data_IF_098175944092
#
_entry.id   IF_098175944092
#
_cell.length_a   1.000
_cell.length_b   1.000
_cell.length_c   1.000
_cell.angle_alpha   90.00
_cell.angle_beta   90.00
_cell.angle_gamma   90.00
#
_symmetry.space_group_name_H-M   'P 1'
#
loop_
_entity.id
_entity.type
_entity.pdbx_description
1 polymer ?
#
# COMPACT_ATOMS: atom_id res chain seq x y z
N UNK A 1 -6.84 17.75 1.08
CA UNK A 1 -6.60 16.95 -0.44
C UNK A 1 -5.30 15.70 -0.60
N UNK A 2 -6.05 14.60 -1.11
CA UNK A 2 -5.19 13.62 -0.89
C UNK A 2 -3.50 14.23 -1.71
N UNK A 3 -2.63 13.91 -1.07
CA UNK A 3 -1.10 13.77 -1.86
C UNK A 3 -0.51 12.58 -2.15
N UNK A 4 -0.35 11.86 -3.18
CA UNK A 4 0.91 10.80 -3.38
C UNK A 4 1.55 10.79 -2.47
N UNK A 5 1.86 9.56 -2.14
CA UNK A 5 2.84 8.99 -1.62
C UNK A 5 4.13 8.15 -2.21
N UNK A 6 5.61 8.80 -2.43
CA UNK A 6 6.27 7.79 -3.81
C UNK A 6 7.42 7.52 -2.47
N UNK A 7 7.28 6.39 -3.04
CA UNK A 7 8.85 5.98 -2.39
C UNK A 7 10.28 5.41 -3.24
N UNK A 8 11.06 6.28 -3.08
CA UNK A 8 12.42 6.75 -3.71
C UNK A 8 13.21 5.74 -3.80
N UNK A 9 13.63 5.08 -3.93
CA UNK A 9 14.98 3.98 -3.66
C UNK A 9 16.08 4.01 -4.58
N UNK A 10 17.14 4.89 -3.97
CA UNK A 10 18.20 5.35 -4.94
C UNK A 10 19.49 6.07 -3.59
N UNK A 11 20.58 5.44 -4.23
CA UNK A 11 21.91 5.65 -3.35
C UNK A 11 23.02 6.87 -3.76
N UNK A 12 22.41 7.15 -5.30
CA UNK A 12 23.29 8.22 -5.72
C UNK A 12 22.26 9.28 -4.70
N UNK A 13 23.36 10.25 -4.19
CA UNK A 13 22.64 11.61 -3.98
C UNK A 13 22.38 12.47 -4.67
N UNK A 14 23.19 12.69 -5.66
CA UNK A 14 22.64 13.67 -6.68
C UNK A 14 21.40 13.64 -7.53
N UNK A 15 20.98 12.21 -7.94
CA UNK A 15 19.70 11.56 -8.40
C UNK A 15 18.74 11.42 -7.23
N UNK A 16 19.00 11.44 -5.86
CA UNK A 16 18.39 11.68 -4.63
C UNK A 16 17.71 13.11 -4.80
N UNK A 17 18.94 14.19 -4.90
CA UNK A 17 18.28 15.34 -4.84
C UNK A 17 17.67 15.88 -5.70
N UNK A 18 18.44 15.05 -7.27
CA UNK A 18 17.14 16.01 -8.13
C UNK A 18 15.58 15.56 -8.13
N UNK A 19 15.59 14.07 -7.67
CA UNK A 19 14.11 13.15 -7.41
C UNK A 19 13.04 14.20 -6.30
N UNK A 20 14.00 14.34 -5.16
CA UNK A 20 13.56 15.38 -4.03
C UNK A 20 12.55 16.48 -4.49
N UNK A 21 13.98 17.40 -5.45
CA UNK A 21 13.23 19.05 -5.77
C UNK A 21 11.99 18.77 -6.38
N UNK A 22 12.27 17.79 -7.13
CA UNK A 22 11.51 17.50 -8.47
C UNK A 22 9.85 17.02 -7.24
N UNK A 23 9.64 16.09 -6.67
CA UNK A 23 8.65 15.63 -5.53
C UNK A 23 8.35 16.94 -4.99
N UNK A 24 8.98 17.84 -4.41
CA UNK A 24 8.50 19.13 -3.43
C UNK A 24 7.62 19.80 -4.45
N UNK A 25 8.12 19.97 -5.32
CA UNK A 25 7.84 20.92 -6.62
C UNK A 25 6.45 21.14 -6.90
N UNK A 26 6.30 19.26 -6.77
CA UNK A 26 4.64 18.56 -7.27
C UNK A 26 4.11 18.72 -6.00
N UNK A 27 4.36 18.62 -4.91
CA UNK A 27 3.76 18.57 -3.79
C UNK A 27 3.37 17.37 -3.27
N UNK A 28 4.29 16.16 -3.92
CA UNK A 28 4.12 14.87 -3.81
C UNK A 28 4.89 14.83 -2.01
N UNK A 29 4.34 13.86 -1.98
CA UNK A 29 5.21 12.46 -0.29
C UNK A 29 5.78 12.01 -0.74
N UNK A 30 7.12 12.24 -0.06
CA UNK A 30 7.97 10.79 0.01
C UNK A 30 8.72 10.50 0.94
N UNK A 31 9.20 9.17 0.40
CA UNK A 31 10.16 8.51 1.74
C UNK A 31 11.37 8.00 0.87
N UNK A 32 12.41 7.61 1.18
CA UNK A 32 13.92 7.97 0.23
C UNK A 32 14.40 6.43 1.49
N UNK A 33 14.97 5.85 0.47
CA UNK A 33 15.89 4.25 0.47
C UNK A 33 16.72 4.40 -0.34
N UNK A 34 18.02 4.23 0.76
CA UNK A 34 19.48 4.08 0.11
C UNK A 34 19.87 2.82 -0.24
N UNK A 35 19.19 1.89 -0.39
CA UNK A 35 19.77 0.46 -0.43
C UNK A 35 18.49 -0.61 -0.89
N UNK A 36 18.29 -1.88 -1.09
CA UNK A 36 17.16 -2.77 -1.18
C UNK A 36 16.50 -2.96 0.09
N UNK A 37 17.30 -3.02 1.61
CA UNK A 37 16.81 -3.78 2.94
C UNK A 37 15.72 -2.26 3.27
N UNK A 38 16.06 -1.42 2.97
CA UNK A 38 15.40 0.16 3.07
C UNK A 38 14.04 -0.04 2.37
N UNK A 39 14.01 -0.13 1.22
CA UNK A 39 13.33 -0.49 -0.23
C UNK A 39 12.00 -1.47 0.45
N UNK A 40 12.86 -2.86 0.70
CA UNK A 40 11.57 -3.71 0.89
C UNK A 40 10.64 -3.26 2.69
N UNK A 41 11.53 -2.59 3.12
CA UNK A 41 10.87 -1.92 4.44
C UNK A 41 10.22 -0.87 4.27
N UNK A 42 10.64 -0.16 3.22
CA UNK A 42 9.51 1.19 2.83
C UNK A 42 8.45 0.86 2.39
N UNK A 43 8.96 -0.57 1.27
CA UNK A 43 7.25 -0.81 0.43
C UNK A 43 6.03 -1.28 1.16
N UNK A 44 6.90 -2.38 2.45
CA UNK A 44 5.63 -2.45 3.52
C UNK A 44 5.03 -1.43 4.75
N UNK A 45 5.84 -0.73 5.08
CA UNK A 45 5.39 0.19 6.23
C UNK A 45 5.36 1.55 5.61
N UNK A 46 5.19 2.07 4.67
CA UNK A 46 5.51 3.83 3.95
C UNK A 46 3.07 4.04 3.44
N UNK A 47 3.18 2.59 3.09
CA UNK A 47 1.84 3.03 1.77
C UNK A 47 2.06 3.58 0.78
N UNK A 48 3.16 3.32 0.06
CA UNK A 48 3.21 3.89 -1.01
C UNK A 48 2.49 3.54 -1.95
N UNK A 49 2.27 4.82 -2.59
CA UNK A 49 1.28 5.00 -4.21
C UNK A 49 1.83 4.27 -5.14
N UNK A 50 3.68 4.89 -5.45
CA UNK A 50 4.27 4.58 -6.08
C UNK A 50 5.71 4.04 -5.89
N UNK A 51 6.53 2.92 -6.14
CA UNK A 51 7.72 3.18 -5.96
C UNK A 51 8.47 3.47 -7.11
N UNK A 52 9.56 4.26 -6.74
CA UNK A 52 10.68 4.71 -7.85
C UNK A 52 12.35 3.70 -7.56
N UNK A 53 12.95 3.04 -7.90
CA UNK A 53 13.51 2.22 -7.87
C UNK A 53 14.78 2.22 -9.28
N UNK A 54 16.11 2.50 -8.09
CA UNK A 54 17.02 1.82 -9.21
C UNK A 54 17.41 0.40 -8.96
N UNK A 55 18.65 0.14 -9.94
CA UNK A 55 18.86 -1.36 -9.92
C UNK A 55 20.21 -1.77 -9.56
N UNK A 56 20.58 -0.44 -9.64
CA UNK A 56 22.74 -0.95 -9.08
C UNK A 56 22.32 -0.22 -7.91
N UNK A 57 21.86 -0.85 -6.75
CA UNK A 57 22.17 -0.64 -5.05
C UNK A 57 22.65 -1.84 -4.45
N UNK A 58 23.33 -0.90 -3.74
CA UNK A 58 25.38 -1.47 -2.59
C UNK A 58 24.55 -2.90 -2.54
N UNK A 59 23.59 -3.21 -1.99
CA UNK A 59 23.31 -4.46 -1.16
C UNK A 59 22.13 -5.64 -1.86
N UNK A 60 21.68 -5.00 -3.15
CA UNK A 60 20.96 -6.05 -3.80
C UNK A 60 20.55 -5.38 -4.74
N UNK A 61 20.20 -6.46 -6.33
CA UNK A 61 19.40 -6.24 -7.37
C UNK A 61 18.17 -5.55 -7.35
N UNK A 62 18.11 -4.31 -8.01
CA UNK A 62 17.05 -4.06 -7.93
C UNK A 62 16.08 -5.05 -8.82
N UNK A 63 16.26 -5.99 -9.63
CA UNK A 63 15.15 -7.07 -10.31
C UNK A 63 14.60 -8.03 -9.04
N UNK A 64 15.69 -8.42 -8.31
CA UNK A 64 15.41 -9.11 -7.14
C UNK A 64 14.18 -8.64 -5.63
N UNK A 65 14.19 -7.04 -5.82
CA UNK A 65 13.63 -6.39 -5.25
C UNK A 65 12.10 -6.39 -5.72
N UNK A 66 12.50 -6.13 -7.27
CA UNK A 66 11.05 -6.40 -8.32
C UNK A 66 10.33 -7.42 -7.55
N UNK A 67 10.93 -8.86 -7.44
CA UNK A 67 10.13 -10.52 -7.30
C UNK A 67 9.70 -10.49 -6.30
N UNK A 68 10.53 -10.21 -5.18
CA UNK A 68 9.95 -10.02 -3.58
C UNK A 68 8.80 -9.49 -3.42
N UNK A 69 9.15 -7.94 -3.93
CA UNK A 69 7.59 -7.22 -3.86
C UNK A 69 6.36 -7.54 -4.46
N UNK A 70 6.34 -7.86 -5.65
CA UNK A 70 5.58 -8.42 -6.44
C UNK A 70 5.05 -10.27 -5.72
N UNK A 71 5.85 -10.70 -4.94
CA UNK A 71 5.67 -11.78 -4.02
C UNK A 71 4.27 -11.42 -3.06
N UNK A 72 3.92 -10.06 -2.91
CA UNK A 72 2.79 -9.66 -1.46
C UNK A 72 2.22 -8.67 -2.43
N UNK A 73 2.45 -7.65 -3.28
CA UNK A 73 2.31 -6.45 -3.50
C UNK A 73 1.90 -6.07 -4.87
N UNK A 74 0.45 -5.35 -5.54
CA UNK A 74 0.71 -4.77 -6.96
C UNK A 74 0.95 -3.65 -7.04
N UNK A 75 2.37 -2.90 -6.13
CA UNK A 75 2.16 -1.02 -5.97
C UNK A 75 3.16 -1.07 -7.06
N UNK A 76 2.75 -0.08 -7.73
CA UNK A 76 3.59 0.14 -9.51
C UNK A 76 5.03 0.51 -9.27
N UNK A 77 5.84 0.16 -9.94
CA UNK A 77 7.25 0.22 -9.55
C UNK A 77 7.90 0.47 -11.08
N UNK A 78 8.21 1.74 -11.03
CA UNK A 78 8.92 2.58 -11.78
C UNK A 78 10.57 2.43 -11.91
N UNK A 79 11.27 1.64 -12.88
CA UNK A 79 12.39 1.34 -12.75
C UNK A 79 13.40 2.25 -13.17
N UNK A 80 14.40 2.98 -12.70
CA UNK A 80 15.24 4.54 -12.83
C UNK A 80 16.70 4.13 -12.86
N UNK A 81 17.45 3.65 -14.06
CA UNK A 81 18.79 3.20 -14.00
C UNK A 81 19.33 3.63 -15.19
N UNK A 82 20.52 3.57 -14.72
CA UNK A 82 21.95 3.42 -15.97
C UNK A 82 22.29 2.62 -16.96
N UNK A 83 21.48 1.38 -16.31
CA UNK A 83 21.43 0.14 -17.35
C UNK A 83 20.56 0.42 -18.51
N UNK A 84 21.44 0.54 -19.31
CA UNK A 84 20.90 1.22 -20.95
C UNK A 84 20.59 -0.52 -21.84
N UNK A 85 21.22 -1.22 -21.94
CA UNK A 85 20.83 -2.55 -22.85
C UNK A 85 19.15 -2.93 -22.95
N UNK A 86 18.91 -3.07 -24.03
CA UNK A 86 17.39 -3.72 -24.29
C UNK A 86 17.46 -4.96 -23.16
N UNK A 87 18.33 -5.65 -22.76
CA UNK A 87 17.97 -7.25 -22.00
C UNK A 87 17.90 -6.56 -20.53
N UNK A 88 18.39 -5.22 -20.80
CA UNK A 88 18.34 -4.66 -18.33
C UNK A 88 16.67 -4.63 -18.38
N UNK A 89 16.47 -3.67 -19.19
CA UNK A 89 14.96 -3.34 -19.52
C UNK A 89 13.63 -4.06 -19.49
N UNK A 90 13.90 -5.74 -20.59
CA UNK A 90 13.14 -6.70 -20.58
C UNK A 90 13.29 -7.36 -19.64
N UNK A 91 14.17 -7.36 -18.57
CA UNK A 91 14.59 -8.49 -17.36
C UNK A 91 14.00 -7.59 -16.08
N UNK A 92 14.04 -6.74 -16.33
CA UNK A 92 13.35 -5.65 -15.32
C UNK A 92 11.60 -5.91 -14.84
N UNK A 93 10.93 -5.40 -16.66
CA UNK A 93 10.22 -5.58 -16.69
C UNK A 93 9.15 -7.06 -16.79
N UNK A 94 10.02 -7.99 -16.97
CA UNK A 94 9.88 -9.44 -17.01
C UNK A 94 9.54 -9.98 -15.62
N UNK A 95 10.56 -9.46 -14.57
CA UNK A 95 10.54 -9.25 -12.95
C UNK A 95 9.46 -8.32 -12.28
N UNK A 96 8.40 -7.77 -12.88
CA UNK A 96 7.42 -6.76 -12.70
C UNK A 96 7.38 -5.80 -13.08
N UNK A 97 8.46 -4.78 -13.45
CA UNK A 97 8.45 -3.42 -13.30
C UNK A 97 7.07 -2.98 -14.28
N UNK A 98 6.77 -1.81 -13.48
CA UNK A 98 5.43 -0.89 -14.53
C UNK A 98 6.15 -0.30 -15.91
N UNK A 99 7.06 0.29 -15.18
CA UNK A 99 7.56 1.11 -16.74
C UNK A 99 9.23 1.61 -15.88
N UNK A 100 10.21 2.15 -17.27
CA UNK A 100 11.59 1.72 -17.14
C UNK A 100 11.91 3.04 -17.88
N UNK A 101 12.98 4.16 -16.93
CA UNK A 101 13.28 5.22 -17.32
C UNK A 101 14.69 5.23 -17.37
N UNK A 102 15.25 5.31 -18.49
CA UNK A 102 17.14 5.36 -18.62
C UNK A 102 17.91 6.73 -18.15
N UNK A 103 18.50 6.64 -17.27
CA UNK A 103 19.42 7.89 -16.88
C UNK A 103 20.79 7.79 -17.80
N UNK A 104 20.69 9.11 -18.13
CA UNK A 104 20.28 10.66 -17.99
C UNK A 104 18.53 10.61 -18.12
N UNK A 105 17.67 11.12 -17.49
CA UNK A 105 16.33 11.49 -17.93
C UNK A 105 15.92 12.78 -17.62
N UNK A 106 14.83 13.39 -18.76
CA UNK A 106 14.84 14.59 -18.24
C UNK A 106 13.21 14.86 -17.05
N UNK A 107 13.54 15.51 -16.55
CA UNK A 107 12.20 15.76 -15.45
C UNK A 107 10.45 15.71 -16.12
N UNK A 108 10.58 16.03 -17.19
CA UNK A 108 9.40 16.35 -17.70
C UNK A 108 8.70 14.57 -17.67
N UNK A 109 9.95 13.76 -18.60
CA UNK A 109 9.26 12.21 -18.86
C UNK A 109 9.40 11.82 -17.39
N UNK A 110 10.11 11.81 -16.03
CA UNK A 110 10.08 11.05 -15.77
C UNK A 110 8.93 11.71 -14.18
N UNK A 111 8.37 12.69 -14.97
CA UNK A 111 7.06 13.59 -14.31
C UNK A 111 5.92 12.53 -15.22
N UNK A 112 5.96 12.79 -16.32
CA UNK A 112 5.06 12.04 -17.00
C UNK A 112 4.57 10.52 -16.77
N UNK A 113 5.61 9.86 -16.55
CA UNK A 113 5.37 8.43 -15.89
C UNK A 113 5.22 7.88 -14.66
N UNK A 114 5.62 9.27 -13.61
CA UNK A 114 5.13 8.81 -12.60
C UNK A 114 3.30 9.57 -12.54
N UNK A 115 3.11 10.52 -13.21
CA UNK A 115 1.80 10.41 -13.41
C UNK A 115 0.87 9.27 -13.66
N UNK A 116 1.67 8.91 -14.68
CA UNK A 116 0.55 7.08 -15.04
C UNK A 116 0.64 6.63 -14.48
N UNK A 117 1.46 6.05 -13.55
CA UNK A 117 1.78 5.19 -12.72
C UNK A 117 1.14 5.50 -11.87
N UNK A 118 0.86 7.09 -11.21
CA UNK A 118 -0.27 7.00 -10.20
C UNK A 118 -1.87 6.89 -10.53
N UNK A 119 -2.21 7.86 -12.27
CA UNK A 119 -3.39 7.22 -12.86
C UNK A 119 -3.50 5.91 -12.53
N UNK A 120 -2.82 5.08 -12.58
CA UNK A 120 -3.16 3.24 -13.13
C UNK A 120 -3.46 2.93 -11.37
N UNK A 121 -2.72 3.08 -10.20
CA UNK A 121 -3.46 3.01 -8.68
C UNK A 121 -4.43 3.49 -8.57
N UNK A 122 -4.55 4.74 -8.73
CA UNK A 122 -6.08 5.38 -8.55
C UNK A 122 -6.90 4.76 -9.36
N UNK A 123 -6.77 4.29 -10.85
CA UNK A 123 -7.92 3.62 -11.27
C UNK A 123 -8.59 1.87 -10.56
N UNK A 124 -6.98 1.36 -10.63
CA UNK A 124 -7.73 0.17 -9.65
C UNK A 124 -8.22 0.09 -8.29
N UNK A 125 -7.50 1.46 -7.66
CA UNK A 125 -8.49 1.32 -6.42
C UNK A 125 -9.67 2.10 -6.79
N UNK A 126 -10.53 2.97 -7.67
CA UNK A 126 -11.44 3.11 -8.13
C UNK A 126 -12.15 2.29 -8.70
N UNK A 127 -11.55 1.30 -9.38
CA UNK A 127 -12.58 0.26 -10.29
C UNK A 127 -12.47 -0.77 -9.19
N UNK A 128 -11.45 -1.01 -7.83
CA UNK A 128 -12.55 -2.02 -6.67
C UNK A 128 -13.23 -1.07 -6.14
N UNK A 129 -13.25 0.02 -5.96
CA UNK A 129 -14.37 1.09 -5.05
C UNK A 129 -15.86 1.49 -6.11
N UNK A 130 -15.72 1.20 -7.67
CA UNK A 130 -16.66 1.60 -7.73
C UNK A 130 -17.37 0.39 -8.72
N UNK A 131 -17.24 -0.98 -8.48
CA UNK A 131 -18.02 -1.71 -9.15
C UNK A 131 -19.34 -2.10 -8.30
N UNK A 132 -19.66 -0.86 -7.75
CA UNK A 132 -21.06 -1.13 -7.05
C UNK A 132 -20.91 -0.39 -5.26
N UNK A 133 -20.26 0.41 -5.40
CA UNK A 133 -20.05 1.29 -3.61
C UNK A 133 -20.18 0.22 -2.32
N UNK A 134 -20.21 -1.40 -3.06
CA UNK A 134 -19.67 -2.37 -2.02
C UNK A 134 -18.31 -3.33 -2.00
N UNK A 135 -18.23 -3.58 -0.57
CA UNK A 135 -16.96 -4.05 -1.02
C UNK A 135 -17.63 -5.82 -0.50
N UNK A 136 -17.20 -6.50 -0.87
CA UNK A 136 -17.03 -7.93 -1.09
C UNK A 136 -16.17 -9.10 -0.39
N UNK A 137 -15.94 -9.84 0.61
CA UNK A 137 -14.51 -10.24 1.07
C UNK A 137 -15.92 -12.03 1.67
N UNK A 138 -15.63 -12.86 0.94
CA UNK A 138 -16.22 -14.41 1.69
C UNK A 138 -17.88 -13.70 2.14
N UNK A 139 -18.45 -13.90 3.17
CA UNK A 139 -20.00 -13.37 3.27
C UNK A 139 -19.72 -11.97 4.00
N UNK A 140 -18.65 -11.15 4.22
CA UNK A 140 -18.20 -10.16 4.75
C UNK A 140 -19.05 -9.26 3.63
N UNK A 141 -19.60 -8.28 3.33
CA UNK A 141 -19.72 -7.30 2.61
C UNK A 141 -20.03 -5.71 3.75
N UNK A 142 -19.86 -4.79 2.48
CA UNK A 142 -19.83 -3.16 3.29
C UNK A 142 -20.13 -2.89 2.54
N UNK A 143 -21.92 -2.14 2.10
CA UNK A 143 -21.79 -0.76 1.55
C UNK A 143 -21.32 0.53 2.36
N UNK A 144 -20.70 1.24 1.04
CA UNK A 144 -20.11 2.32 1.73
C UNK A 144 -21.53 3.19 1.32
N UNK A 145 -21.99 3.59 0.69
CA UNK A 145 -23.02 4.38 0.12
C UNK A 145 -24.30 3.95 1.73
N UNK A 146 -24.41 3.14 1.29
CA UNK A 146 -25.64 3.29 2.55
C UNK A 146 -25.23 2.77 3.87
N UNK A 147 -23.97 3.11 4.35
CA UNK A 147 -22.57 2.91 5.72
C UNK A 147 -23.44 1.63 6.38
N UNK A 148 -23.67 0.56 5.54
CA UNK A 148 -24.02 -0.76 6.40
C UNK A 148 -22.97 -1.99 6.08
N UNK A 149 -22.96 -3.00 7.16
CA UNK A 149 -22.34 -3.79 7.10
C UNK A 149 -22.75 -5.25 7.27
N UNK A 150 -22.89 -6.49 6.73
CA UNK A 150 -23.42 -7.75 6.74
C UNK A 150 -22.09 -8.89 6.39
N UNK A 151 -23.07 -9.76 6.88
CA UNK A 151 -22.01 -11.14 6.84
C UNK A 151 -23.64 -12.30 6.88
N UNK A 152 -23.41 -12.56 5.39
CA UNK A 152 -24.22 -12.94 4.44
C UNK A 152 -25.28 -12.07 4.68
N UNK A 153 -26.71 -12.82 4.94
CA UNK A 153 -27.60 -11.99 4.50
C UNK A 153 -28.22 -11.12 5.83
N UNK A 154 -26.90 -11.42 6.95
CA UNK A 154 -27.36 -10.41 8.28
C UNK A 154 -26.15 -8.96 8.57
N UNK A 155 -27.13 -7.97 9.05
CA UNK A 155 -26.82 -6.81 8.93
C UNK A 155 -26.15 -6.51 10.21
N UNK A 156 -24.94 -6.34 10.27
CA UNK A 156 -24.24 -5.71 11.85
C UNK A 156 -23.94 -4.75 12.12
N UNK A 157 -24.63 -4.43 13.28
CA UNK A 157 -24.56 -3.22 13.44
C UNK A 157 -23.18 -2.69 14.46
N UNK A 158 -22.37 -1.86 13.78
CA UNK A 158 -20.94 -0.99 14.17
C UNK A 158 -20.65 0.23 14.77
N UNK A 159 -19.89 0.35 15.90
CA UNK A 159 -19.67 1.93 16.06
C UNK A 159 -19.46 2.85 14.94
N UNK A 160 -19.33 3.89 15.35
CA UNK A 160 -18.46 4.62 14.16
C UNK A 160 -17.01 4.61 13.94
N UNK A 161 -16.37 4.05 15.12
CA UNK A 161 -15.15 3.93 15.05
C UNK A 161 -15.21 2.06 14.67
N UNK A 162 -15.83 1.19 15.04
CA UNK A 162 -15.41 -0.01 14.61
C UNK A 162 -15.71 -0.42 12.80
N UNK A 163 -16.80 0.60 12.07
CA UNK A 163 -17.09 0.79 11.15
C UNK A 163 -15.64 1.25 10.27
N UNK A 164 -15.23 2.49 10.74
CA UNK A 164 -13.88 3.09 10.13
C UNK A 164 -12.72 2.11 10.10
N UNK A 165 -12.82 1.59 11.64
CA UNK A 165 -11.41 0.22 11.62
C UNK A 165 -11.97 -0.28 10.35
N UNK A 166 -13.04 -1.07 9.95
CA UNK A 166 -13.04 -2.22 8.92
C UNK A 166 -13.16 -1.74 7.83
N UNK A 167 -13.64 -0.54 7.10
CA UNK A 167 -12.94 -0.01 6.19
C UNK A 167 -11.28 0.16 5.75
N UNK A 168 -10.67 0.73 6.71
CA UNK A 168 -9.41 0.76 6.35
C UNK A 168 -8.64 -0.83 6.16
N UNK A 169 -9.07 -1.52 6.97
CA UNK A 169 -8.67 -2.95 6.59
C UNK A 169 -9.00 -3.51 5.06
N UNK A 170 -10.23 -3.71 5.03
CA UNK A 170 -11.03 -3.63 3.79
C UNK A 170 -10.24 -3.20 2.79
N UNK A 171 -9.90 -1.65 2.70
CA UNK A 171 -9.86 -1.08 1.54
C UNK A 171 -7.94 -1.34 1.40
N UNK A 172 -7.04 -2.34 2.49
CA UNK A 172 -6.06 -3.00 2.54
C UNK A 172 -5.81 -4.28 2.52
N UNK A 173 -7.24 -5.19 1.98
CA UNK A 173 -7.36 -6.66 2.08
C UNK A 173 -5.72 -7.01 1.30
N UNK A 174 -5.49 -8.35 2.42
CA UNK A 174 -4.24 -8.57 1.94
C UNK A 174 -2.55 -8.38 2.62
N UNK A 175 -2.71 -6.68 2.93
CA UNK A 175 -1.56 -6.36 3.51
C UNK A 175 -1.93 -6.00 4.94
N UNK A 176 -0.50 -6.21 5.68
CA UNK A 176 -0.19 -5.93 6.98
C UNK A 176 -0.35 -4.14 7.63
N UNK A 177 -0.95 -4.06 8.31
CA UNK A 177 -1.48 -2.67 8.63
C UNK A 177 -0.83 -2.44 10.01
N UNK A 178 0.90 -1.95 9.79
CA UNK A 178 1.15 -1.29 11.27
C UNK A 178 -0.11 -0.50 12.52
N UNK A 179 0.75 -0.73 13.44
CA UNK A 179 -0.79 -0.05 14.41
C UNK A 179 -0.33 1.47 14.42
N UNK A 180 0.35 2.14 14.11
CA UNK A 180 0.72 3.65 14.21
C UNK A 180 -0.05 3.68 12.91
N UNK A 181 -0.14 3.12 11.62
CA UNK A 181 -0.90 3.36 10.20
C UNK A 181 -2.17 3.45 10.73
N UNK A 182 -3.14 2.19 11.62
CA UNK A 182 -4.56 2.28 11.81
C UNK A 182 -4.67 3.50 12.86
N UNK A 183 -3.89 3.30 13.45
CA UNK A 183 -4.21 4.89 14.61
C UNK A 183 -4.42 5.95 13.77
N UNK A 184 -3.08 5.93 12.88
CA UNK A 184 -3.61 7.45 12.06
C UNK A 184 -4.95 7.31 11.16
N UNK A 185 -5.26 6.73 10.74
CA UNK A 185 -6.02 6.46 9.33
C UNK A 185 -7.16 6.67 10.08
N UNK A 186 -7.81 5.91 11.59
CA UNK A 186 -8.76 5.68 12.61
C UNK A 186 -9.31 7.04 13.24
N UNK A 187 -7.79 7.31 14.05
CA UNK A 187 -8.49 8.68 15.25
C UNK A 187 -7.76 9.59 14.18
N UNK A 188 -6.80 9.77 13.65
CA UNK A 188 -5.90 11.34 12.70
C UNK A 188 -4.75 11.47 13.97
N UNK A 189 -4.36 12.54 14.04
CA UNK A 189 -3.23 12.41 14.78
C UNK A 189 -3.41 12.90 16.00
N UNK A 190 -4.64 12.79 17.10
CA UNK A 190 -4.92 13.25 17.93
C UNK A 190 -4.59 12.26 19.25
N UNK A 191 -4.05 10.57 18.49
CA UNK A 191 -3.98 9.62 19.74
C UNK A 191 -2.72 9.17 19.17
N UNK A 192 -1.32 9.65 18.48
CA UNK A 192 -0.63 9.10 18.22
C UNK A 192 0.32 7.93 19.22
N UNK A 193 -0.46 7.22 20.06
CA UNK A 193 0.26 6.11 20.93
C UNK A 193 -0.43 5.42 21.49
N UNK A 194 -1.92 5.83 21.30
CA UNK A 194 -2.93 4.49 22.84
C UNK A 194 -2.83 3.18 21.47
N UNK A 195 -2.32 2.15 21.65
CA UNK A 195 -2.30 0.61 20.97
C UNK A 195 -3.08 -0.03 21.50
N UNK A 196 -3.42 0.20 22.79
CA UNK A 196 -4.59 -0.10 23.62
C UNK A 196 -6.13 -0.16 23.29
N UNK A 197 -6.19 0.86 22.99
CA UNK A 197 -7.72 0.86 22.62
C UNK A 197 -7.74 0.67 21.15
N UNK A 198 -6.76 0.59 20.32
CA UNK A 198 -6.49 -0.11 19.00
C UNK A 198 -7.07 -1.59 19.40
N UNK A 199 -5.97 -2.51 20.42
CA UNK A 199 -6.70 -3.23 20.57
C UNK A 199 -8.45 -4.00 20.97
N UNK A 200 -8.84 -2.98 22.07
CA UNK A 200 -9.36 -3.29 22.21
C UNK A 200 -11.17 -3.38 21.11
N UNK A 201 -10.93 -2.52 20.50
CA UNK A 201 -11.76 -1.56 19.56
C UNK A 201 -11.37 -3.52 18.42
N UNK A 202 -10.10 -3.67 18.09
CA UNK A 202 -10.11 -4.96 17.40
C UNK A 202 -10.17 -6.44 17.89
N UNK A 203 -10.67 -6.27 18.93
CA UNK A 203 -11.38 -7.33 20.03
C UNK A 203 -13.16 -7.44 19.47
N UNK A 204 -12.89 -6.34 19.74
CA UNK A 204 -14.82 -6.31 19.55
C UNK A 204 -15.58 -6.22 18.13
N UNK A 205 -14.49 -5.25 17.52
CA UNK A 205 -14.81 -6.19 16.05
C UNK A 205 -15.03 -7.32 15.74
N UNK A 206 -13.53 -8.22 15.54
CA UNK A 206 -13.68 -9.59 15.42
C UNK A 206 -14.36 -10.67 16.07
N UNK A 207 -15.30 -10.11 17.40
CA UNK A 207 -16.38 -10.85 18.08
C UNK A 207 -17.63 -10.42 16.83
N UNK A 208 -17.84 -9.54 16.50
CA UNK A 208 -19.00 -9.00 15.41
C UNK A 208 -19.12 -9.75 14.10
N UNK A 209 -17.33 -9.70 13.89
CA UNK A 209 -17.60 -9.92 12.76
C UNK A 209 -17.53 -11.69 12.09
N UNK A 210 -16.28 -12.30 12.82
CA UNK A 210 -15.84 -13.65 13.22
C UNK A 210 -16.64 -14.51 14.28
N UNK A 211 -17.48 -13.85 14.98
CA UNK A 211 -18.17 -15.03 16.25
C UNK A 211 -19.35 -15.13 15.60
N UNK A 212 -20.43 -14.86 14.15
CA UNK A 212 -21.45 -14.87 13.72
C UNK A 212 -20.77 -16.52 12.83
N UNK A 213 -19.63 -16.70 12.24
CA UNK A 213 -19.15 -17.92 11.28
C UNK A 213 -18.89 -19.29 12.37
N UNK A 214 -19.45 -20.08 11.41
CA UNK A 214 -19.35 -21.60 12.42
C UNK A 214 -18.39 -22.03 12.55
N UNK A 215 -16.96 -21.28 11.53
CA UNK A 215 -16.14 -22.22 11.07
C UNK A 215 -15.26 -21.77 11.42
N UNK A 216 -14.02 -22.74 12.95
CA UNK A 216 -12.87 -22.05 13.15
C UNK A 216 -11.93 -21.31 12.41
N UNK A 217 -12.00 -21.78 11.22
CA UNK A 217 -11.15 -21.48 9.84
C UNK A 217 -11.44 -20.90 9.04
N UNK A 218 -12.25 -19.44 9.36
CA UNK A 218 -12.90 -18.27 8.94
C UNK A 218 -12.32 -17.15 9.41
N UNK A 219 -11.43 -16.94 9.89
CA UNK A 219 -11.02 -15.55 10.23
C UNK A 219 -10.65 -14.66 9.11
N UNK A 220 -11.36 -13.35 9.35
CA UNK A 220 -11.20 -12.17 8.52
C UNK A 220 -9.74 -10.97 8.78
N UNK A 221 -9.74 -11.37 10.41
CA UNK A 221 -8.48 -10.55 10.70
C UNK A 221 -7.43 -11.45 11.24
N UNK A 222 -6.03 -11.21 10.37
CA UNK A 222 -4.71 -11.75 11.33
C UNK A 222 -4.02 -10.90 12.08
N UNK A 223 -3.57 -10.94 13.35
CA UNK A 223 -2.83 -10.25 13.97
C UNK A 223 -1.30 -10.75 13.81
N UNK A 224 -0.56 -10.00 13.12
CA UNK A 224 1.14 -9.86 13.30
C UNK A 224 1.58 -9.13 14.32
N UNK A 225 1.82 -9.92 15.39
CA UNK A 225 2.17 -9.83 16.67
C UNK A 225 3.47 -8.51 16.77
N UNK A 226 3.49 -7.32 17.73
CA UNK A 226 4.53 -6.38 17.54
C UNK A 226 4.24 -5.81 16.43
N UNK A 227 3.59 -6.22 15.19
CA UNK A 227 3.53 -5.28 13.88
C UNK A 227 2.21 -4.72 13.74
N UNK A 228 0.74 -5.48 13.69
CA UNK A 228 0.09 -5.29 13.48
C UNK A 228 -0.91 -6.05 13.02
N UNK A 229 -2.20 -5.63 11.85
CA UNK A 229 -3.66 -6.42 11.51
C UNK A 229 -3.06 -6.42 10.07
N UNK A 230 -4.19 -7.99 9.51
CA UNK A 230 -4.21 -7.83 8.12
C UNK A 230 -5.19 -8.34 7.94
N UNK A 231 -6.03 -7.89 7.18
CA UNK A 231 -7.72 -8.58 6.64
C UNK A 231 -6.80 -9.42 5.78
N UNK A 232 -7.39 -10.95 6.29
CA UNK A 232 -7.17 -11.70 4.60
C UNK A 232 -8.64 -11.91 3.55
N UNK A 233 -7.95 -12.20 2.62
CA UNK A 233 -9.06 -12.63 1.79
C UNK A 233 -9.79 -13.99 1.48
N UNK A 234 -11.08 -13.86 1.57
CA UNK A 234 -11.55 -15.18 1.58
C UNK A 234 -12.76 -15.24 0.01
#
# INVERSE_FOLDING_TARGET
MYKPKILVVEDDPAIVNLIRTTLDTQNYQYHIANNGSGALLGAVSHNADVMILDLGLPDMDGADIIRKVRGWSKLPIIVVSARSEDQDKVDALDAGADDYLTKPFSIDEFLARLRVALRRSRAEEAAADSAAGQYHNGELTIDYVAGCVFMGDEEIHLTPIEYKLLCVLAKNTGKVLTHNYILKEVWGSALDSDTTSLRVFMATLRKKIEGKVKDTDNKYIQTHIGVGYRMLRR
#
